data_IF_820501923947
#
_entry.id   IF_820501923947
#
_cell.length_a   1.000
_cell.length_b   1.000
_cell.length_c   1.000
_cell.angle_alpha   90.00
_cell.angle_beta   90.00
_cell.angle_gamma   90.00
#
_symmetry.space_group_name_H-M   'P 1'
#
loop_
_entity.id
_entity.type
_entity.pdbx_description
1 polymer ?
#
# COMPACT_ATOMS: atom_id res chain seq x y z
N UNK A 1 17.46 -7.26 -5.10
CA UNK A 1 16.16 -5.73 -5.37
C UNK A 1 17.15 -4.42 -4.61
N UNK A 2 18.17 -3.84 -4.93
CA UNK A 2 19.07 -2.97 -5.17
C UNK A 2 18.39 -1.84 -4.27
N UNK A 3 16.89 -1.28 -4.48
CA UNK A 3 16.46 -0.65 -3.21
C UNK A 3 16.12 -1.05 -1.89
N UNK A 4 16.19 -2.44 -1.66
CA UNK A 4 15.67 -3.01 -0.21
C UNK A 4 17.04 -2.99 0.95
N UNK A 5 18.35 -2.84 -0.07
CA UNK A 5 19.28 -3.20 0.54
C UNK A 5 20.06 -1.02 1.36
N UNK A 6 19.33 -0.77 0.16
CA UNK A 6 19.49 0.98 0.32
C UNK A 6 18.60 1.71 1.19
N UNK A 7 17.48 1.17 1.70
CA UNK A 7 16.51 1.77 2.66
C UNK A 7 15.67 2.69 1.70
N UNK A 8 15.55 2.42 0.71
CA UNK A 8 14.87 3.06 -0.63
C UNK A 8 12.94 3.36 -0.12
N UNK A 9 12.32 2.89 0.69
CA UNK A 9 11.55 2.71 1.21
C UNK A 9 11.47 4.15 2.36
N UNK A 10 11.92 3.79 3.41
CA UNK A 10 12.68 5.18 4.35
C UNK A 10 12.75 6.39 3.49
N UNK A 11 13.53 6.35 2.34
CA UNK A 11 13.83 7.26 1.99
C UNK A 11 12.41 8.43 0.81
N UNK A 12 11.63 7.29 0.22
CA UNK A 12 10.23 7.60 0.06
C UNK A 12 9.01 8.11 1.41
N UNK A 13 9.38 8.00 2.33
CA UNK A 13 8.46 7.88 3.27
C UNK A 13 8.93 9.54 3.72
N UNK A 14 10.83 9.82 3.83
CA UNK A 14 10.95 10.70 4.12
C UNK A 14 10.67 12.20 3.20
N UNK A 15 10.66 11.54 1.94
CA UNK A 15 9.87 12.60 0.86
C UNK A 15 8.36 13.09 1.05
N UNK A 16 7.77 12.43 1.70
CA UNK A 16 6.23 13.08 1.74
C UNK A 16 6.15 14.10 2.88
N UNK A 17 7.03 14.12 3.78
CA UNK A 17 7.50 15.48 4.49
C UNK A 17 7.54 16.75 3.93
N UNK A 18 8.09 16.42 2.80
CA UNK A 18 8.11 18.17 1.79
C UNK A 18 6.88 18.65 1.49
N UNK A 19 5.78 18.03 1.60
CA UNK A 19 4.46 18.36 1.19
C UNK A 19 4.11 19.41 0.55
N UNK A 20 5.07 18.78 -0.58
CA UNK A 20 4.85 19.55 -2.04
C UNK A 20 3.57 18.28 -2.97
N UNK A 21 2.51 18.55 -3.22
CA UNK A 21 1.32 17.38 -4.00
C UNK A 21 2.14 16.80 -5.07
N UNK A 22 2.60 16.93 -5.77
CA UNK A 22 3.37 16.20 -7.15
C UNK A 22 4.65 15.64 -6.14
N UNK A 23 4.97 15.88 -5.38
CA UNK A 23 6.33 14.82 -4.47
C UNK A 23 5.07 14.17 -3.82
N UNK A 24 4.18 14.32 -3.17
CA UNK A 24 3.51 13.27 -2.29
C UNK A 24 2.67 12.37 -3.51
N UNK A 25 1.96 12.78 -4.87
CA UNK A 25 1.62 11.83 -5.27
C UNK A 25 2.36 10.62 -6.02
N UNK A 26 3.59 11.41 -6.23
CA UNK A 26 5.13 10.28 -7.15
C UNK A 26 5.37 9.48 -5.83
N UNK A 27 5.67 9.41 -4.83
CA UNK A 27 5.88 8.74 -3.44
C UNK A 27 4.55 7.50 -3.86
N UNK A 28 3.20 7.67 -3.76
CA UNK A 28 2.29 7.61 -3.32
C UNK A 28 2.49 5.82 -4.86
N UNK A 29 2.24 6.57 -5.99
CA UNK A 29 2.72 5.65 -7.49
C UNK A 29 3.48 4.65 -6.77
N UNK A 30 5.52 5.34 -6.23
CA UNK A 30 6.05 4.62 -6.24
C UNK A 30 5.73 3.33 -5.41
N UNK A 31 4.99 3.53 -4.14
CA UNK A 31 4.93 2.50 -2.92
C UNK A 31 3.75 1.58 -3.70
N UNK A 32 2.61 2.03 -4.57
CA UNK A 32 1.92 1.14 -5.30
C UNK A 32 2.64 0.31 -5.99
N UNK A 33 3.58 0.78 -7.08
CA UNK A 33 4.50 0.07 -7.51
C UNK A 33 5.13 -1.11 -7.03
N UNK A 34 5.82 -1.11 -5.63
CA UNK A 34 6.44 -1.56 -4.98
C UNK A 34 5.97 -2.44 -4.76
N UNK A 35 4.18 -2.50 -3.90
CA UNK A 35 3.56 -3.63 -3.40
C UNK A 35 3.03 -4.31 -4.54
N UNK A 36 3.28 -4.05 -5.67
CA UNK A 36 2.55 -5.03 -6.91
C UNK A 36 3.61 -5.70 -6.91
N UNK A 37 5.14 -5.29 -7.56
CA UNK A 37 6.35 -5.70 -7.51
C UNK A 37 6.23 -7.19 -6.34
N UNK A 38 6.41 -6.69 -5.00
CA UNK A 38 5.97 -7.79 -3.99
C UNK A 38 5.19 -9.18 -4.11
N UNK A 39 4.01 -8.56 -4.38
CA UNK A 39 3.10 -9.41 -4.57
C UNK A 39 3.41 -10.30 -5.71
N UNK A 40 3.70 -9.97 -6.52
CA UNK A 40 4.05 -10.79 -8.13
C UNK A 40 5.23 -11.68 -7.33
N UNK A 41 6.07 -11.01 -6.63
CA UNK A 41 7.27 -12.32 -6.24
C UNK A 41 7.12 -13.01 -5.24
N UNK A 42 5.62 -12.78 -4.16
CA UNK A 42 5.29 -13.64 -3.61
C UNK A 42 4.36 -14.79 -4.74
N UNK A 43 3.88 -14.41 -5.24
CA UNK A 43 3.16 -15.44 -5.59
C UNK A 43 3.54 -16.36 -6.80
N UNK A 44 5.07 -15.79 -7.06
CA UNK A 44 5.83 -16.68 -7.87
C UNK A 44 6.56 -16.90 -6.83
N UNK A 45 6.56 -17.63 -5.50
CA UNK A 45 7.23 -18.28 -4.71
C UNK A 45 9.15 -17.72 -4.75
N UNK A 46 9.08 -16.43 -4.99
CA UNK A 46 10.22 -15.85 -4.98
C UNK A 46 10.55 -14.98 -3.79
N UNK A 47 9.30 -14.84 -2.95
CA UNK A 47 9.55 -14.15 -1.74
C UNK A 47 8.88 -14.98 -0.49
N UNK A 48 9.54 -15.28 0.40
CA UNK A 48 9.03 -16.30 1.96
C UNK A 48 9.93 -14.77 2.79
N UNK A 49 8.41 -13.94 3.29
CA UNK A 49 8.84 -13.26 4.01
C UNK A 49 7.83 -12.58 4.41
N UNK A 50 7.33 -11.47 5.67
CA UNK A 50 6.70 -10.43 5.68
C UNK A 50 7.28 -9.45 4.66
N UNK A 51 6.07 -8.12 4.49
CA UNK A 51 6.09 -7.18 3.65
C UNK A 51 7.12 -6.04 3.74
N UNK A 52 7.96 -6.34 3.18
CA UNK A 52 8.93 -4.56 3.41
C UNK A 52 8.36 -3.47 3.60
N UNK A 53 7.14 -3.42 2.92
CA UNK A 53 6.86 -1.83 2.95
C UNK A 53 5.81 -1.90 4.76
N UNK A 54 5.48 -3.24 4.81
CA UNK A 54 5.17 -2.98 6.60
C UNK A 54 6.33 -3.15 7.13
N UNK A 55 7.31 -3.56 6.94
CA UNK A 55 8.58 -3.73 8.07
C UNK A 55 8.77 -2.18 8.28
N UNK A 56 9.36 -1.70 6.93
CA UNK A 56 9.52 -0.29 6.72
C UNK A 56 8.68 0.76 7.25
N UNK A 57 7.63 0.59 7.59
CA UNK A 57 6.07 1.44 8.60
C UNK A 57 5.26 2.28 7.44
N UNK A 58 5.59 1.99 5.86
CA UNK A 58 4.72 2.32 4.96
C UNK A 58 3.35 1.95 5.06
N UNK A 59 2.72 1.00 5.46
CA UNK A 59 1.23 0.75 6.41
C UNK A 59 1.05 2.02 7.04
N UNK A 60 1.47 2.33 7.84
CA UNK A 60 0.97 3.26 8.93
C UNK A 60 0.88 4.82 8.26
N UNK A 61 1.47 4.98 7.27
CA UNK A 61 1.53 6.39 6.31
C UNK A 61 -0.03 5.68 5.50
N UNK A 62 0.06 4.92 4.99
CA UNK A 62 -1.14 5.09 3.52
C UNK A 62 -1.73 4.54 4.14
N UNK A 63 -2.76 4.43 5.38
CA UNK A 63 -3.93 4.15 6.22
C UNK A 63 -3.99 5.53 6.89
N UNK A 64 -2.99 6.07 7.53
CA UNK A 64 -3.30 7.74 7.98
C UNK A 64 -3.75 8.63 7.15
N UNK A 65 -3.38 8.31 5.30
CA UNK A 65 -3.54 9.12 4.70
C UNK A 65 -4.52 8.68 3.29
N UNK A 66 -5.29 7.54 3.23
CA UNK A 66 -6.29 7.26 2.78
C UNK A 66 -7.57 8.12 2.18
N UNK A 67 -7.93 9.19 3.23
CA UNK A 67 -9.20 10.14 3.09
C UNK A 67 -8.53 11.40 2.84
N UNK A 68 -7.30 11.93 2.81
CA UNK A 68 -6.91 12.64 3.13
C UNK A 68 -5.87 13.74 1.72
N UNK A 69 -5.83 13.10 0.87
CA UNK A 69 -5.43 13.65 -0.49
C UNK A 69 -6.40 13.50 -1.52
N UNK A 70 -6.04 14.38 -2.81
CA UNK A 70 -6.93 14.46 -4.32
C UNK A 70 -7.10 13.08 -4.84
N UNK A 71 -7.91 13.02 -5.60
CA UNK A 71 -8.44 11.31 -6.08
C UNK A 71 -6.96 10.80 -7.12
N UNK A 72 -6.12 10.91 -7.40
CA UNK A 72 -5.29 10.67 -8.23
C UNK A 72 -4.32 9.74 -7.16
N UNK A 73 -3.60 11.44 -6.11
CA UNK A 73 -2.53 10.70 -5.36
C UNK A 73 -3.74 9.15 -4.11
N UNK A 74 -5.01 9.34 -3.84
CA UNK A 74 -5.58 8.73 -3.26
C UNK A 74 -5.58 7.15 -3.55
N UNK A 75 -6.11 7.03 -5.11
CA UNK A 75 -6.12 6.15 -5.73
C UNK A 75 -4.99 5.24 -5.68
N UNK A 76 -3.84 5.59 -5.79
CA UNK A 76 -2.23 5.57 -5.46
C UNK A 76 -2.20 5.06 -4.36
N UNK A 77 -2.38 5.42 -3.32
CA UNK A 77 -2.75 4.76 -1.75
C UNK A 77 -3.28 3.88 -1.40
N UNK A 78 -4.44 4.09 -2.14
CA UNK A 78 -5.79 2.70 -2.82
C UNK A 78 -5.01 1.31 -3.01
N UNK A 79 -4.43 1.41 -4.21
CA UNK A 79 -4.09 0.51 -5.24
C UNK A 79 -2.86 -0.24 -3.90
N UNK A 80 -1.99 0.69 -3.24
CA UNK A 80 -1.09 0.05 -2.51
C UNK A 80 -1.76 -0.79 -1.10
N UNK A 81 -2.51 -0.42 -0.55
CA UNK A 81 -3.18 -1.13 0.00
C UNK A 81 -4.18 -2.46 -0.10
N UNK A 82 -4.27 -2.61 -1.65
CA UNK A 82 -5.05 -3.63 -2.35
C UNK A 82 -4.03 -4.90 -2.15
N UNK A 83 -2.63 -4.13 -2.90
CA UNK A 83 -1.98 -5.54 -2.44
C UNK A 83 -1.37 -5.77 -1.95
N UNK A 84 -1.17 -4.85 -0.83
CA UNK A 84 -0.86 -5.39 0.66
C UNK A 84 -1.62 -6.25 0.95
N UNK A 85 -2.86 -6.06 1.00
CA UNK A 85 -3.94 -7.08 1.35
C UNK A 85 -4.19 -8.47 0.78
N UNK A 86 -3.46 -8.24 -0.61
CA UNK A 86 -3.82 -9.74 -1.62
C UNK A 86 -2.48 -10.46 -1.26
N UNK A 87 -0.88 -9.71 -0.49
CA UNK A 87 -0.18 -10.96 -0.02
C UNK A 87 -0.69 -11.20 1.40
N UNK A 88 -1.43 -10.37 1.87
CA UNK A 88 -1.62 -10.99 3.02
C UNK A 88 -3.23 -12.54 3.32
N UNK A 89 -3.41 -12.32 2.09
CA UNK A 89 -4.04 -13.90 2.38
C UNK A 89 -3.51 -15.23 2.43
N UNK A 90 -2.41 -14.76 2.99
CA UNK A 90 -1.03 -15.69 3.82
C UNK A 90 -0.86 -15.13 5.07
N UNK A 91 -0.50 -14.38 5.39
CA UNK A 91 -0.20 -13.53 6.50
C UNK A 91 -1.54 -12.22 7.25
N UNK A 92 -2.53 -12.38 7.86
CA UNK A 92 -3.62 -11.99 8.47
C UNK A 92 -3.52 -10.55 8.54
N UNK A 93 -3.51 -9.74 7.58
CA UNK A 93 -3.29 -8.12 8.25
C UNK A 93 -5.03 -7.69 8.80
N UNK A 94 -4.96 -7.91 10.26
CA UNK A 94 -6.26 -7.11 10.25
C UNK A 94 -6.60 -5.59 10.27
N UNK A 95 -7.20 -5.44 8.90
CA UNK A 95 -7.49 -3.68 8.78
C UNK A 95 -8.22 -3.32 9.60
N UNK A 96 -8.66 -3.98 10.71
CA UNK A 96 -9.76 -3.99 11.48
C UNK A 96 -9.50 -3.08 12.60
N UNK A 97 -7.72 -2.51 13.35
CA UNK A 97 -7.58 -1.97 14.15
C UNK A 97 -7.27 -0.62 13.63
N UNK A 98 -7.37 -0.49 12.54
CA UNK A 98 -6.26 0.80 11.94
C UNK A 98 -7.57 1.46 11.80
N UNK A 99 -8.91 1.78 12.05
CA UNK A 99 -9.84 3.05 11.15
C UNK A 99 -10.75 2.05 11.85
N UNK A 100 -11.30 3.22 12.84
CA UNK A 100 -13.14 3.76 13.27
C UNK A 100 -13.59 3.62 11.93
N UNK A 101 -13.39 3.23 10.60
CA UNK A 101 -14.00 3.32 9.64
C UNK A 101 -15.03 2.30 9.52
N UNK A 102 -16.72 2.54 9.73
CA UNK A 102 -17.38 1.80 9.78
C UNK A 102 -17.78 1.06 8.15
N UNK A 103 -17.89 -0.26 8.70
CA UNK A 103 -17.36 -1.25 7.83
C UNK A 103 -18.50 -0.99 6.19
N UNK A 104 -19.58 0.37 6.12
CA UNK A 104 -19.83 0.51 5.37
C UNK A 104 -19.00 1.04 4.00
N UNK A 105 -17.78 1.52 4.53
CA UNK A 105 -16.92 2.39 3.76
C UNK A 105 -15.96 1.10 2.27
N UNK A 106 -15.96 0.13 3.43
CA UNK A 106 -14.83 -0.63 2.48
C UNK A 106 -15.57 -1.70 1.92
N UNK A 107 -17.26 -1.54 1.97
CA UNK A 107 -18.33 -2.40 1.01
C UNK A 107 -17.95 -2.14 -0.27
N UNK A 108 -18.01 -0.90 -1.00
CA UNK A 108 -18.05 -0.23 -2.33
C UNK A 108 -16.70 -0.87 -3.04
N UNK A 109 -15.31 -0.30 -2.18
CA UNK A 109 -13.92 -0.87 -2.38
C UNK A 109 -14.26 -2.81 -2.92
N UNK A 110 -14.48 -3.44 -1.51
CA UNK A 110 -14.30 -4.57 -2.10
C UNK A 110 -15.09 -4.62 -3.13
N UNK A 111 -16.32 -4.65 -3.72
CA UNK A 111 -17.46 -5.34 -4.43
C UNK A 111 -17.01 -5.01 -5.80
N UNK A 112 -16.75 -3.96 -5.87
CA UNK A 112 -15.94 -3.55 -7.44
C UNK A 112 -14.70 -4.78 -7.60
N UNK A 113 -14.17 -5.21 -6.56
CA UNK A 113 -13.13 -6.08 -6.91
C UNK A 113 -13.45 -8.33 -7.31
N UNK A 114 -14.99 -8.18 -6.92
CA UNK A 114 -15.27 -9.29 -6.74
C UNK A 114 -15.45 -9.42 -8.28
N UNK A 115 -15.90 -8.21 -8.78
CA UNK A 115 -16.71 -8.32 -9.89
C UNK A 115 -15.38 -8.39 -11.27
N UNK A 116 -13.88 -8.40 -10.97
CA UNK A 116 -13.02 -8.09 -11.93
C UNK A 116 -12.05 -9.36 -11.60
N UNK A 117 -12.44 -10.41 -12.02
CA UNK A 117 -11.97 -11.76 -12.74
C UNK A 117 -10.19 -11.60 -12.88
N UNK A 118 -9.54 -11.80 -12.27
CA UNK A 118 -8.28 -11.54 -12.82
C UNK A 118 -7.83 -13.38 -12.59
#
# INVERSE_FOLDING_TARGET
MLLKEDGGIKALLAMVRSRHNNVISQVARGIANFAKCESRSINQGHWKGRSLLIEDGALDWLVANCTTFTDSTRHHIELALCHLAQNASGARISLTSASGLHQSSMTPMMKDFEDCDI
#
